data_IF_441848053374
#
_entry.id   IF_441848053374
#
_cell.length_a   1.000
_cell.length_b   1.000
_cell.length_c   1.000
_cell.angle_alpha   90.00
_cell.angle_beta   90.00
_cell.angle_gamma   90.00
#
_symmetry.space_group_name_H-M   'P 1'
#
loop_
_entity.id
_entity.type
_entity.pdbx_description
1 polymer ?
#
# COMPACT_ATOMS: atom_id res chain seq x y z
N UNK A 1 6.44 3.76 -26.22
CA UNK A 1 7.57 2.69 -25.62
C UNK A 1 7.31 2.36 -24.43
N UNK A 2 6.50 1.40 -23.96
CA UNK A 2 6.14 0.82 -22.92
C UNK A 2 6.96 -0.97 -22.50
N UNK A 3 7.16 -0.99 -21.73
CA UNK A 3 7.89 -2.59 -21.17
C UNK A 3 6.29 -3.11 -21.24
N UNK A 4 6.37 -4.51 -21.80
CA UNK A 4 5.05 -5.63 -21.73
C UNK A 4 4.40 -5.98 -20.42
N UNK A 5 3.28 -5.69 -20.47
CA UNK A 5 2.75 -5.88 -19.10
C UNK A 5 3.15 -7.37 -18.47
N UNK A 6 3.63 -8.20 -19.55
CA UNK A 6 4.54 -9.65 -18.91
C UNK A 6 5.43 -9.93 -18.63
N UNK A 7 6.38 -8.56 -18.98
CA UNK A 7 8.04 -8.09 -18.70
C UNK A 7 7.61 -7.59 -17.15
N UNK A 8 6.75 -7.00 -16.75
CA UNK A 8 6.74 -5.54 -15.46
C UNK A 8 7.00 -7.23 -13.81
N UNK A 9 6.14 -7.87 -14.06
CA UNK A 9 6.50 -9.08 -13.35
C UNK A 9 7.66 -10.07 -12.96
N UNK A 10 8.37 -9.67 -13.88
CA UNK A 10 9.92 -10.38 -13.64
C UNK A 10 10.63 -8.79 -13.00
N UNK A 11 10.08 -7.91 -13.77
CA UNK A 11 11.60 -6.91 -13.13
C UNK A 11 10.92 -6.62 -11.63
N UNK A 12 9.96 -6.44 -11.20
CA UNK A 12 9.62 -6.16 -10.05
C UNK A 12 10.19 -7.84 -8.89
N UNK A 13 10.10 -8.92 -9.47
CA UNK A 13 11.05 -9.69 -8.73
C UNK A 13 12.57 -9.76 -8.75
N UNK A 14 12.90 -8.75 -9.76
CA UNK A 14 14.44 -8.30 -10.04
C UNK A 14 14.45 -6.81 -9.32
N UNK A 15 13.52 -6.73 -8.07
CA UNK A 15 13.90 -4.83 -7.82
C UNK A 15 13.86 -4.42 -8.67
N UNK A 16 13.76 -4.46 -9.53
CA UNK A 16 14.17 -3.35 -11.08
C UNK A 16 13.20 -2.31 -11.28
N UNK A 17 11.95 -2.37 -10.67
CA UNK A 17 10.79 -1.68 -10.59
C UNK A 17 10.45 -1.37 -9.06
N UNK A 18 10.93 0.27 -8.62
CA UNK A 18 10.17 0.06 -7.31
C UNK A 18 9.22 0.09 -7.06
N UNK A 19 8.81 -0.90 -6.38
CA UNK A 19 7.36 -0.55 -5.46
C UNK A 19 6.90 0.74 -5.04
N UNK A 20 6.38 1.72 -5.47
CA UNK A 20 6.08 3.13 -5.09
C UNK A 20 4.37 2.85 -4.08
N UNK A 21 5.02 3.17 -2.65
CA UNK A 21 4.22 2.92 -2.35
C UNK A 21 2.92 4.25 -2.09
N UNK A 22 1.07 4.05 -2.35
CA UNK A 22 0.42 5.15 -2.69
C UNK A 22 0.26 5.62 -1.49
N UNK A 23 0.44 4.89 -0.27
CA UNK A 23 0.22 6.15 1.05
C UNK A 23 1.33 6.44 1.75
N UNK A 24 1.54 7.49 1.40
CA UNK A 24 2.72 8.53 2.42
C UNK A 24 2.54 9.26 2.98
N UNK A 25 4.35 9.40 4.03
CA UNK A 25 3.83 10.17 5.41
C UNK A 25 5.06 11.31 5.10
N UNK A 26 5.61 12.36 5.66
CA UNK A 26 6.22 13.10 5.59
C UNK A 26 7.49 12.26 6.59
N UNK A 27 7.21 12.19 8.23
CA UNK A 27 7.23 11.83 9.40
C UNK A 27 6.41 10.44 9.48
N UNK A 28 6.99 9.76 10.45
CA UNK A 28 5.99 8.96 10.77
C UNK A 28 5.06 9.70 12.15
N UNK A 29 5.14 11.10 12.54
CA UNK A 29 4.28 11.45 12.97
C UNK A 29 2.82 11.93 13.03
N UNK A 30 3.49 12.40 10.89
CA UNK A 30 2.00 13.09 10.35
C UNK A 30 1.20 11.96 9.64
N UNK A 31 0.24 12.47 9.79
CA UNK A 31 -1.19 11.69 9.07
C UNK A 31 -0.52 11.29 7.75
N UNK A 32 -0.95 10.08 7.17
CA UNK A 32 -0.39 9.91 5.90
C UNK A 32 -1.53 9.66 5.15
N UNK A 33 -1.12 10.00 3.84
CA UNK A 33 -2.15 10.68 2.82
C UNK A 33 -2.13 9.65 1.29
N UNK A 34 -2.54 9.25 0.43
CA UNK A 34 -3.10 9.34 -0.68
C UNK A 34 -2.17 9.89 -1.74
N UNK A 35 -0.62 9.64 -1.90
CA UNK A 35 0.23 9.98 -2.88
C UNK A 35 0.41 10.46 -4.10
N UNK A 36 -1.18 10.85 -5.03
CA UNK A 36 -1.65 11.08 -5.98
C UNK A 36 -1.55 12.46 -6.65
N UNK A 37 -1.04 12.99 -7.51
CA UNK A 37 -2.10 14.31 -8.40
C UNK A 37 -3.05 13.92 -8.36
N UNK A 38 -4.02 15.60 -7.81
CA UNK A 38 -5.23 15.85 -7.66
C UNK A 38 -5.73 15.11 -6.15
N UNK A 39 -5.17 14.99 -5.40
CA UNK A 39 -5.12 14.95 -4.20
C UNK A 39 -5.09 16.02 -3.23
N UNK A 40 -5.50 16.65 -1.93
CA UNK A 40 -5.25 17.90 -1.54
C UNK A 40 -3.87 17.85 -1.23
N UNK A 41 -3.59 17.13 -0.28
CA UNK A 41 -1.98 16.45 1.01
C UNK A 41 -1.12 16.67 -0.20
N UNK A 42 -0.94 15.76 -1.33
CA UNK A 42 -0.18 15.47 -2.59
C UNK A 42 0.66 16.42 -2.97
N UNK A 43 -0.28 18.12 -3.08
CA UNK A 43 -0.46 19.27 -3.55
C UNK A 43 0.71 20.49 -2.51
N UNK A 44 -0.06 19.85 -1.28
CA UNK A 44 0.07 20.49 0.35
C UNK A 44 1.89 20.01 0.75
N UNK A 45 1.91 18.85 0.04
CA UNK A 45 3.33 18.22 0.61
C UNK A 45 4.73 18.91 -0.14
N UNK A 46 5.71 19.04 1.03
CA UNK A 46 7.22 19.58 0.09
C UNK A 46 7.86 18.55 -0.90
N UNK A 47 7.66 17.26 -0.36
CA UNK A 47 8.70 16.67 -1.32
C UNK A 47 7.74 15.91 -2.56
N UNK A 48 6.84 16.96 -3.28
CA UNK A 48 6.09 17.09 -4.46
C UNK A 48 5.69 18.02 -5.23
N UNK A 49 5.21 18.27 -6.00
CA UNK A 49 5.33 19.63 -7.09
C UNK A 49 4.89 20.87 -6.40
N UNK A 50 4.56 20.68 -5.22
CA UNK A 50 4.08 21.89 -4.61
C UNK A 50 3.05 22.81 -5.21
N UNK A 51 2.22 22.50 -6.00
CA UNK A 51 1.78 23.34 -6.81
C UNK A 51 0.34 23.99 -6.51
N UNK A 52 -0.38 24.30 -6.62
CA UNK A 52 -2.32 24.96 -6.12
C UNK A 52 -2.80 23.53 -6.19
N UNK A 53 -3.08 22.65 -5.39
CA UNK A 53 -4.14 21.80 -5.48
C UNK A 53 -5.46 22.51 -6.40
N UNK A 54 -5.77 23.62 -6.24
CA UNK A 54 -6.92 24.37 -7.08
C UNK A 54 -6.77 23.95 -8.46
N UNK A 55 -5.59 24.14 -9.04
CA UNK A 55 -5.12 23.69 -10.58
C UNK A 55 -5.79 22.46 -10.98
N UNK A 56 -5.67 21.38 -9.81
CA UNK A 56 -5.58 20.00 -10.63
C UNK A 56 -7.53 19.17 -10.15
N UNK A 57 -7.89 20.30 -8.82
CA UNK A 57 -9.63 19.68 -8.51
C UNK A 57 -10.24 19.09 -9.71
N UNK A 58 -9.84 19.83 -10.72
CA UNK A 58 -10.71 20.04 -12.00
C UNK A 58 -10.22 19.11 -12.88
N UNK A 59 -9.16 18.39 -13.19
CA UNK A 59 -8.14 18.23 -13.98
C UNK A 59 -8.60 16.56 -14.64
N UNK A 60 -9.81 15.97 -13.87
CA UNK A 60 -10.51 14.74 -14.05
C UNK A 60 -9.11 13.89 -12.81
N UNK A 61 -8.26 13.96 -12.27
CA UNK A 61 -6.98 13.03 -11.33
C UNK A 61 -7.43 13.45 -10.63
N UNK A 62 -7.92 14.52 -10.11
CA UNK A 62 -8.81 14.91 -8.86
C UNK A 62 -10.61 14.78 -8.65
N UNK A 63 -11.23 13.69 -9.63
CA UNK A 63 -12.19 13.63 -9.14
C UNK A 63 -12.22 12.53 -8.61
N UNK A 64 -13.46 12.38 -7.60
CA UNK A 64 -13.81 11.16 -6.79
C UNK A 64 -14.17 10.13 -7.29
N UNK A 65 -14.50 9.88 -8.26
CA UNK A 65 -14.42 8.82 -9.45
C UNK A 65 -13.10 8.31 -9.97
N UNK A 66 -12.10 8.75 -9.96
CA UNK A 66 -10.83 8.69 -10.59
C UNK A 66 -9.88 8.28 -9.26
N UNK A 67 -10.26 8.77 -8.37
CA UNK A 67 -9.24 8.29 -6.75
C UNK A 67 -9.93 7.46 -6.46
N UNK A 68 -11.24 7.10 -6.07
CA UNK A 68 -12.34 5.82 -6.16
C UNK A 68 -11.51 4.66 -7.41
N UNK A 69 -11.35 4.98 -8.39
CA UNK A 69 -10.80 3.58 -9.53
C UNK A 69 -9.57 3.16 -8.69
N UNK A 70 -8.40 4.23 -8.49
CA UNK A 70 -7.37 3.87 -7.99
C UNK A 70 -7.12 2.95 -7.09
N UNK A 71 -7.57 3.29 -6.02
CA UNK A 71 -7.89 2.85 -4.68
C UNK A 71 -8.66 1.44 -4.75
N UNK A 72 -9.78 1.36 -5.65
CA UNK A 72 -10.38 0.12 -5.90
C UNK A 72 -8.99 -0.91 -6.58
N UNK A 73 -8.53 -0.57 -8.00
CA UNK A 73 -7.17 -0.99 -8.66
C UNK A 73 -6.01 -1.58 -8.01
N UNK A 74 -5.73 -0.46 -7.26
CA UNK A 74 -4.55 -0.58 -6.68
C UNK A 74 -4.49 -1.25 -5.11
N UNK A 75 -5.03 -0.61 -4.54
CA UNK A 75 -5.62 -1.25 -2.94
C UNK A 75 -6.76 -2.48 -2.33
N UNK A 76 -7.54 -2.46 -3.47
CA UNK A 76 -8.33 -3.74 -2.88
C UNK A 76 -8.18 -5.15 -3.88
N UNK A 77 -7.98 -4.85 -5.40
CA UNK A 77 -7.94 -6.15 -5.96
C UNK A 77 -6.47 -6.68 -5.96
N UNK A 78 -5.52 -6.31 -5.32
CA UNK A 78 -4.03 -7.13 -4.74
C UNK A 78 -4.52 -7.94 -3.40
N UNK A 79 -5.04 -7.58 -2.66
CA UNK A 79 -5.94 -8.03 -1.57
C UNK A 79 -6.92 -9.40 -1.77
N UNK A 80 -7.46 -9.15 -2.71
CA UNK A 80 -8.13 -10.21 -3.01
C UNK A 80 -7.38 -11.92 -3.74
N UNK A 81 -6.01 -11.17 -4.28
CA UNK A 81 -5.43 -12.02 -3.83
C UNK A 81 -4.56 -12.77 -3.62
N UNK A 82 -4.74 -12.47 -2.30
CA UNK A 82 -3.58 -12.81 -1.04
C UNK A 82 -3.84 -13.49 -0.52
N UNK A 83 -3.52 -14.83 -0.79
CA UNK A 83 -3.59 -16.30 -0.38
C UNK A 83 -3.01 -16.40 1.16
N UNK A 84 -3.71 -15.32 2.45
CA UNK A 84 -3.16 -15.73 3.72
C UNK A 84 -3.00 -17.46 4.10
N UNK A 85 -1.65 -18.14 4.03
CA UNK A 85 -1.17 -19.41 4.68
C UNK A 85 -0.53 -19.48 6.33
N UNK A 86 -1.85 -19.55 7.05
CA UNK A 86 -1.49 -19.26 8.38
C UNK A 86 -1.07 -20.28 8.52
N UNK A 87 0.04 -20.42 9.65
CA UNK A 87 0.88 -22.02 10.43
C UNK A 87 0.50 -21.51 11.90
N UNK A 88 -0.51 -22.29 12.91
CA UNK A 88 -0.73 -21.27 13.85
C UNK A 88 0.44 -22.16 14.60
N UNK A 89 0.77 -21.95 15.45
CA UNK A 89 2.29 -22.61 16.34
C UNK A 89 1.44 -22.54 17.43
N UNK A 90 0.75 -24.23 17.42
CA UNK A 90 -0.36 -24.32 18.61
C UNK A 90 0.81 -24.72 20.53
N UNK A 91 1.78 -23.44 21.09
CA UNK A 91 2.58 -24.01 21.99
C UNK A 91 1.58 -24.80 23.18
N UNK A 92 1.65 -25.96 23.40
CA UNK A 92 1.33 -27.12 24.35
C UNK A 92 1.73 -26.98 25.64
N UNK A 93 1.21 -26.15 26.58
CA UNK A 93 1.64 -26.23 28.09
C UNK A 93 1.60 -28.14 28.48
N UNK A 94 2.96 -28.42 27.90
CA UNK A 94 3.45 -29.97 28.36
C UNK A 94 3.47 -30.03 30.33
N UNK A 95 2.47 -30.38 31.04
CA UNK A 95 2.56 -30.48 32.30
C UNK A 95 2.69 -31.70 32.23
N UNK A 96 3.97 -31.74 32.77
CA UNK A 96 4.59 -33.47 33.62
C UNK A 96 3.74 -33.62 34.41
N UNK A 97 3.32 -34.76 34.36
CA UNK A 97 2.41 -35.45 35.77
C UNK A 97 3.40 -36.13 36.60
N UNK A 98 4.84 -35.55 36.91
CA UNK A 98 5.11 -36.03 37.73
C UNK A 98 5.47 -35.26 39.21
N UNK A 99 4.60 -34.70 39.23
CA UNK A 99 4.49 -33.36 40.59
C UNK A 99 3.57 -33.45 41.33
N UNK A 100 3.26 -34.42 41.62
CA UNK A 100 2.26 -35.13 42.83
C UNK A 100 2.79 -36.50 43.47
N UNK A 101 4.04 -36.17 44.46
CA UNK A 101 4.28 -36.84 45.44
C UNK A 101 3.20 -36.91 46.68
N UNK A 102 2.59 -37.97 47.06
CA UNK A 102 1.75 -38.07 48.49
C UNK A 102 2.04 -37.35 49.73
#
# INVERSE_FOLDING_TARGET
PGTPPEMIGALIQQNAVPLTDFIQANSPEDEPFLCMAGVREYHDNPAHSGDPWLLHRGSGEGCLAFILDKIIKYGIVPIEQLQIQLQPTIVGMVVSPQAIQE
#
